data_IF_937253899837
#
_entry.id   IF_937253899837
#
_cell.length_a   1.000
_cell.length_b   1.000
_cell.length_c   1.000
_cell.angle_alpha   90.00
_cell.angle_beta   90.00
_cell.angle_gamma   90.00
#
_symmetry.space_group_name_H-M   'P 1'
#
loop_
_entity.id
_entity.type
_entity.pdbx_description
1 polymer ?
#
# COMPACT_ATOMS: atom_id res chain seq x y z
N UNK A 1 -9.01 4.15 3.03
CA UNK A 1 -9.18 3.09 3.58
C UNK A 1 -9.72 2.75 4.88
N UNK A 2 -10.35 1.71 4.46
CA UNK A 2 -11.60 1.46 5.85
C UNK A 2 -11.38 1.42 7.14
N UNK A 3 -10.08 0.28 7.18
CA UNK A 3 -9.78 -0.25 8.36
C UNK A 3 -8.10 0.52 8.60
N UNK A 4 -7.62 1.41 9.70
CA UNK A 4 -6.66 1.79 10.21
C UNK A 4 -6.15 1.75 11.58
N UNK A 5 -4.60 0.68 11.66
CA UNK A 5 -4.29 0.40 12.75
C UNK A 5 -4.50 1.67 14.23
N UNK A 6 -4.29 1.19 15.47
CA UNK A 6 -4.57 2.46 16.26
C UNK A 6 -3.15 3.36 16.23
N UNK A 7 -3.18 4.37 16.50
CA UNK A 7 -1.48 5.46 16.26
C UNK A 7 -1.40 5.55 14.81
N UNK A 8 -2.59 4.76 13.70
CA UNK A 8 -1.91 5.23 12.52
C UNK A 8 -2.88 7.34 12.16
N UNK A 9 -2.42 7.88 11.76
CA UNK A 9 -2.96 9.27 11.43
C UNK A 9 -2.96 9.62 9.94
N UNK A 10 -4.18 9.84 9.24
CA UNK A 10 -3.57 10.56 7.81
C UNK A 10 -2.91 12.33 8.44
N UNK A 11 -2.11 12.32 7.82
CA UNK A 11 -1.11 13.36 7.91
C UNK A 11 -1.09 14.51 6.54
N UNK A 12 -1.23 14.24 5.55
CA UNK A 12 -1.88 14.46 4.00
C UNK A 12 -2.49 13.88 3.13
N UNK A 13 -3.05 14.61 1.95
CA UNK A 13 -2.94 13.90 0.82
C UNK A 13 -2.47 14.96 -0.21
N UNK A 14 -2.20 14.41 -1.67
CA UNK A 14 -2.41 14.86 -2.95
C UNK A 14 -3.62 14.25 -4.06
N UNK A 15 -4.16 15.30 -4.42
CA UNK A 15 -4.59 14.71 -5.43
C UNK A 15 -4.05 15.28 -7.19
N UNK A 16 -4.00 14.64 -8.10
CA UNK A 16 -3.31 15.19 -8.94
C UNK A 16 -4.63 14.95 -10.37
N UNK A 17 -4.96 15.93 -10.83
CA UNK A 17 -6.52 15.51 -11.80
C UNK A 17 -5.87 15.26 -12.96
N UNK A 18 -4.75 16.21 -13.61
CA UNK A 18 -4.18 15.69 -14.80
C UNK A 18 -3.99 14.05 -15.09
N UNK A 19 -3.08 13.93 -14.01
CA UNK A 19 -2.58 12.20 -13.76
C UNK A 19 -3.70 11.18 -13.50
N UNK A 20 -4.99 11.30 -12.82
CA UNK A 20 -5.77 11.01 -12.24
C UNK A 20 -5.35 10.10 -11.10
N UNK A 21 -4.66 10.58 -10.41
CA UNK A 21 -4.38 10.00 -8.99
C UNK A 21 -4.72 10.59 -7.86
N UNK A 22 -4.70 9.78 -6.87
CA UNK A 22 -4.60 10.23 -5.44
C UNK A 22 -3.98 9.41 -4.47
N UNK A 23 -3.15 10.33 -3.81
CA UNK A 23 -2.08 9.65 -2.73
C UNK A 23 -2.53 10.16 -1.60
N UNK A 24 -2.40 9.21 -0.34
CA UNK A 24 -2.96 9.23 1.00
C UNK A 24 -1.81 9.32 1.81
N UNK A 25 -0.95 9.69 2.84
CA UNK A 25 0.20 10.13 3.88
C UNK A 25 -0.45 9.44 5.14
N UNK A 26 0.10 8.57 5.38
CA UNK A 26 -0.49 8.31 6.81
C UNK A 26 0.82 8.07 7.71
N UNK A 27 0.88 8.67 8.41
CA UNK A 27 1.94 8.15 9.53
C UNK A 27 1.44 7.42 10.80
N UNK A 28 2.42 6.25 11.39
CA UNK A 28 2.47 5.44 11.92
C UNK A 28 3.36 5.23 12.56
N UNK A 29 3.79 4.94 13.80
CA UNK A 29 5.15 4.98 14.57
C UNK A 29 5.81 6.15 13.73
N UNK A 30 6.87 5.78 13.86
CA UNK A 30 7.81 6.44 13.19
C UNK A 30 8.11 6.21 11.74
N UNK A 31 7.07 5.94 10.69
CA UNK A 31 6.89 5.81 9.60
C UNK A 31 5.97 6.13 8.97
N UNK A 32 5.90 6.78 7.24
CA UNK A 32 5.22 6.84 6.60
C UNK A 32 4.68 5.97 6.02
N UNK A 33 2.98 5.67 5.71
CA UNK A 33 2.71 4.96 5.32
C UNK A 33 1.75 5.15 4.06
N UNK A 34 2.06 4.73 2.87
CA UNK A 34 1.31 5.15 1.70
C UNK A 34 0.28 4.40 0.75
N UNK A 35 -0.84 5.08 0.76
CA UNK A 35 -2.04 4.40 0.27
C UNK A 35 -1.82 5.50 -0.93
N UNK A 36 -1.85 5.09 -2.52
CA UNK A 36 -2.05 5.66 -4.04
C UNK A 36 -2.88 4.90 -4.51
N UNK A 37 -4.23 5.83 -5.33
CA UNK A 37 -4.86 5.53 -6.50
C UNK A 37 -4.76 6.19 -7.73
N UNK A 38 -4.59 5.29 -7.93
CA UNK A 38 -4.79 5.81 -10.18
C UNK A 38 -5.05 5.39 -11.10
N UNK A 39 -5.67 6.00 -12.11
CA UNK A 39 -6.77 5.74 -12.97
C UNK A 39 -5.62 5.37 -14.11
N UNK A 40 -4.95 5.76 -14.45
CA UNK A 40 -3.76 5.19 -15.73
C UNK A 40 -2.92 4.32 -15.18
N UNK A 41 -3.12 2.97 -15.59
CA UNK A 41 -2.33 1.64 -15.42
C UNK A 41 -0.75 1.54 -15.94
N UNK A 42 -0.61 2.70 -16.90
CA UNK A 42 0.60 3.25 -17.94
C UNK A 42 1.73 4.02 -16.85
N UNK A 43 1.48 4.46 -15.72
CA UNK A 43 1.85 5.55 -14.47
C UNK A 43 3.06 4.48 -13.99
N UNK A 44 4.21 4.43 -14.27
CA UNK A 44 5.43 3.63 -13.69
C UNK A 44 5.55 4.38 -12.49
N UNK A 45 5.64 5.87 -12.14
CA UNK A 45 5.83 6.41 -11.02
C UNK A 45 5.01 5.68 -9.57
N UNK A 46 4.48 5.34 -10.02
CA UNK A 46 3.79 4.26 -8.56
C UNK A 46 4.09 2.90 -8.22
N UNK A 47 4.95 2.85 -9.45
CA UNK A 47 6.05 1.42 -9.36
C UNK A 47 7.25 1.77 -9.24
N UNK A 48 7.71 2.57 -8.25
CA UNK A 48 9.07 3.18 -7.93
C UNK A 48 9.77 1.68 -7.12
N UNK A 49 10.98 1.84 -7.80
CA UNK A 49 12.11 0.56 -7.61
C UNK A 49 12.28 0.99 -6.13
N UNK A 50 12.20 -0.30 -5.14
CA UNK A 50 12.35 0.34 -3.67
C UNK A 50 14.04 -0.53 -3.89
N UNK A 51 14.49 0.13 -2.49
CA UNK A 51 16.12 -0.13 -2.91
C UNK A 51 16.27 -1.37 -1.73
N UNK A 52 15.39 -1.28 -0.89
CA UNK A 52 15.36 -2.90 -0.31
C UNK A 52 15.45 -4.16 -0.38
N UNK A 53 15.96 -5.36 -0.24
CA UNK A 53 15.42 -6.26 -0.60
C UNK A 53 14.91 -7.09 -0.57
N UNK A 54 14.18 -7.83 -1.60
CA UNK A 54 12.79 -8.44 -2.11
C UNK A 54 13.38 -10.19 -1.13
N UNK A 55 12.62 -9.93 0.03
CA UNK A 55 12.18 -11.36 0.63
C UNK A 55 11.68 -12.15 0.55
N UNK A 56 10.29 -12.04 -0.32
CA UNK A 56 8.74 -12.74 -0.54
C UNK A 56 8.17 -11.95 -1.09
N UNK A 57 7.14 -12.65 -1.93
CA UNK A 57 5.94 -12.05 -2.79
C UNK A 57 5.03 -12.77 -2.93
N UNK A 58 3.96 -12.94 -2.62
CA UNK A 58 2.39 -14.06 -2.43
C UNK A 58 1.41 -12.68 -3.27
N UNK A 59 0.66 -14.04 -3.16
CA UNK A 59 -1.00 -13.37 -3.40
C UNK A 59 -1.67 -13.41 -2.34
N UNK A 60 -2.45 -12.40 -1.77
CA UNK A 60 -3.85 -12.71 -0.82
C UNK A 60 -5.03 -12.32 -1.29
N UNK A 61 -6.01 -12.78 -1.07
CA UNK A 61 -7.21 -12.91 -1.61
C UNK A 61 -8.53 -12.17 -1.09
N UNK A 62 -8.96 -10.94 -1.10
CA UNK A 62 -9.95 -10.57 -0.72
C UNK A 62 -11.20 -10.66 -1.74
N UNK A 63 -12.14 -11.70 -1.40
CA UNK A 63 -12.89 -12.22 -2.27
C UNK A 63 -13.01 -13.03 -3.32
N UNK A 64 -12.66 -12.14 -4.90
CA UNK A 64 -12.40 -12.43 -6.06
C UNK A 64 -11.10 -11.47 -6.21
N UNK A 65 -10.58 -10.64 -5.37
CA UNK A 65 -9.68 -9.80 -5.23
C UNK A 65 -8.25 -10.52 -5.42
N UNK A 66 -7.40 -10.22 -6.16
CA UNK A 66 -5.88 -10.30 -6.13
C UNK A 66 -5.19 -9.64 -5.03
N UNK A 67 -4.55 -9.51 -4.65
CA UNK A 67 -3.78 -8.45 -4.15
C UNK A 67 -2.19 -9.15 -4.30
N UNK A 68 -1.57 -8.53 -4.97
CA UNK A 68 0.01 -9.34 -4.63
C UNK A 68 1.04 -8.35 -3.62
N UNK A 69 1.25 -8.91 -2.19
CA UNK A 69 2.01 -8.95 -1.94
C UNK A 69 3.15 -9.40 -1.79
N UNK A 70 4.77 -7.88 -1.68
CA UNK A 70 6.08 -7.87 -1.82
C UNK A 70 6.43 -7.39 -0.65
N UNK A 71 7.25 -8.34 0.21
CA UNK A 71 7.60 -8.49 1.51
C UNK A 71 9.52 -8.15 0.77
N UNK A 72 9.79 -6.81 1.48
CA UNK A 72 10.95 -6.31 1.72
C UNK A 72 11.75 -6.21 2.85
N UNK A 73 12.83 -6.66 3.07
CA UNK A 73 14.05 -6.33 4.28
C UNK A 73 14.31 -4.32 4.37
N UNK A 74 14.56 -3.91 5.41
CA UNK A 74 14.64 -3.04 6.06
C UNK A 74 15.80 -3.44 6.80
N UNK A 75 17.12 -2.56 6.32
CA UNK A 75 17.95 -2.64 6.88
C UNK A 75 18.12 -2.29 8.36
N UNK A 76 18.74 -2.80 8.87
CA UNK A 76 18.72 -2.25 10.78
C UNK A 76 17.61 -2.54 11.43
N UNK A 77 16.30 -3.05 10.93
CA UNK A 77 14.74 -3.02 11.14
C UNK A 77 14.04 -4.41 11.53
N UNK A 78 13.53 -4.94 12.52
CA UNK A 78 13.17 -6.00 12.67
C UNK A 78 11.87 -6.05 11.67
N UNK A 79 11.17 -4.59 11.79
CA UNK A 79 9.77 -4.51 10.59
C UNK A 79 10.48 -4.47 9.92
N UNK A 80 8.96 -5.48 8.70
CA UNK A 80 9.59 -5.26 6.89
C UNK A 80 8.81 -4.29 6.17
N UNK A 81 8.80 -3.61 5.30
CA UNK A 81 8.31 -3.10 3.77
C UNK A 81 7.36 -3.45 3.36
N UNK A 82 6.23 -3.49 3.11
CA UNK A 82 5.17 -4.59 2.58
C UNK A 82 4.72 -3.22 1.03
N UNK A 83 4.45 -4.13 0.01
CA UNK A 83 3.71 -3.32 -0.77
C UNK A 83 3.11 -4.07 -1.44
N UNK A 84 1.37 -3.80 -1.29
CA UNK A 84 0.40 -4.32 -1.38
C UNK A 84 -0.46 -3.92 -2.75
N UNK A 85 -0.43 -4.37 -4.10
CA UNK A 85 -1.02 -4.05 -5.09
C UNK A 85 -1.81 -4.57 -5.84
N UNK A 86 -2.80 -3.83 -6.09
CA UNK A 86 -4.33 -4.81 -6.79
C UNK A 86 -4.83 -3.28 -7.76
N UNK A 87 -6.17 -4.07 -8.62
CA UNK A 87 -6.53 -3.10 -9.64
C UNK A 87 -8.12 -3.79 -9.13
N UNK A 88 -8.35 -2.67 -9.29
CA UNK A 88 -10.33 -2.76 -9.18
C UNK A 88 -11.19 -1.85 -9.84
N UNK A 89 -12.17 -2.53 -10.83
CA UNK A 89 -12.81 -1.17 -11.40
C UNK A 89 -11.93 -0.23 -12.48
N UNK A 90 -10.48 -0.51 -12.77
CA UNK A 90 -9.75 0.21 -14.07
C UNK A 90 -8.85 0.92 -12.95
N UNK A 91 -8.89 0.80 -11.39
CA UNK A 91 -8.59 1.71 -10.64
C UNK A 91 -7.30 0.92 -9.96
N UNK A 92 -5.70 1.50 -10.22
CA UNK A 92 -4.78 0.89 -9.70
C UNK A 92 -4.51 1.35 -7.75
N UNK A 93 -4.48 0.10 -7.12
CA UNK A 93 -4.26 0.82 -5.61
C UNK A 93 -3.02 0.18 -5.27
N UNK A 94 -2.23 0.79 -4.47
CA UNK A 94 -0.93 0.71 -3.60
C UNK A 94 -0.81 1.14 -2.42
N UNK A 95 -0.53 0.54 -1.57
CA UNK A 95 -0.22 0.34 -0.13
C UNK A 95 1.07 0.18 0.05
N UNK A 96 1.61 0.88 0.41
CA UNK A 96 3.05 1.21 0.70
C UNK A 96 3.72 1.50 1.88
N UNK A 97 4.53 0.71 2.91
CA UNK A 97 5.34 1.14 4.59
C UNK A 97 5.98 -0.27 5.07
N UNK A 98 6.48 0.97 5.89
CA UNK A 98 7.35 -0.35 7.01
C UNK A 98 5.93 -0.52 8.07
N UNK A 99 5.23 -1.75 8.41
CA UNK A 99 4.19 -1.72 9.20
C UNK A 99 4.56 -3.74 9.38
N UNK A 100 3.54 -3.88 10.58
CA UNK A 100 3.93 -5.41 11.07
C UNK A 100 2.79 -6.14 10.00
N UNK A 101 3.09 -7.30 10.11
CA UNK A 101 2.40 -8.14 8.81
C UNK A 101 1.12 -8.43 9.53
N UNK A 102 0.61 -8.73 10.76
CA UNK A 102 -0.28 -8.72 11.23
C UNK A 102 -1.37 -7.34 10.99
N UNK A 103 -0.99 -6.35 11.32
CA UNK A 103 -1.57 -5.01 10.21
C UNK A 103 -1.92 -4.87 9.43
N UNK A 104 -1.05 -5.45 8.52
CA UNK A 104 -1.46 -5.36 7.15
C UNK A 104 -2.12 -6.53 7.01
N UNK A 105 -2.05 -7.10 7.25
CA UNK A 105 -3.50 -8.57 6.83
C UNK A 105 -4.53 -8.15 7.30
N UNK A 106 -4.55 -7.48 8.42
CA UNK A 106 -5.94 -6.82 9.02
C UNK A 106 -6.42 -5.43 7.65
N UNK A 107 -5.83 -4.83 7.77
CA UNK A 107 -6.14 -3.37 6.78
C UNK A 107 -6.04 -4.55 5.32
N UNK A 108 -5.65 -5.50 4.41
CA UNK A 108 -6.19 -6.15 3.37
C UNK A 108 -7.55 -6.90 3.51
N UNK A 109 -7.63 -7.19 4.64
CA UNK A 109 -8.76 -8.13 5.12
C UNK A 109 -10.41 -7.28 4.73
N UNK A 110 -9.82 -5.71 5.62
CA UNK A 110 -11.52 -5.12 5.63
C UNK A 110 -11.48 -3.82 4.75
N UNK A 111 -10.20 -3.93 3.18
CA UNK A 111 -10.19 -3.40 2.14
C UNK A 111 -12.19 -3.27 1.47
N UNK A 112 -12.89 -2.29 1.58
CA UNK A 112 -14.16 -2.75 0.20
C UNK A 112 -14.00 -1.86 -0.99
N UNK A 113 -14.19 -2.71 -1.73
CA UNK A 113 -14.45 -2.26 -3.03
C UNK A 113 -15.32 -1.81 -3.90
N UNK A 114 -15.92 -0.71 -3.56
CA UNK A 114 -16.93 0.17 -4.18
C UNK A 114 -16.90 0.67 -5.75
#
# INVERSE_FOLDING_TARGET
MEYKPDGMILKKYVVDEEQRRAILFYQYENEIIRYAMYMNSKDSSLGQKTVDKLLNEYVVLNGEKEITVKEYEVKDMESRRYVAEFEYKGVQYQLKGVIKKDELDKIIEKLFFV
#
